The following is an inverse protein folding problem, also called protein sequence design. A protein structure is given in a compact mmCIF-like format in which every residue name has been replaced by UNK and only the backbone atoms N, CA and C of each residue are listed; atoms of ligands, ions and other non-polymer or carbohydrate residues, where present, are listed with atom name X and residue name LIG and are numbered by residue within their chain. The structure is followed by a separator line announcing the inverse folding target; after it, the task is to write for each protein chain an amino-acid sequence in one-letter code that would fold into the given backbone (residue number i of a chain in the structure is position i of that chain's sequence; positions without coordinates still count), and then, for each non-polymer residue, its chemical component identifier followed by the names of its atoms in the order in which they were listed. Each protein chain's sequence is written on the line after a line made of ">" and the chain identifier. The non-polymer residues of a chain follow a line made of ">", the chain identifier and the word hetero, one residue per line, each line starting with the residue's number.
data_IF_751964852057
#
_entry.id   IF_751964852057
#
_cell.length_a   1.000
_cell.length_b   1.000
_cell.length_c   1.000
_cell.angle_alpha   90.00
_cell.angle_beta   90.00
_cell.angle_gamma   90.00
#
_symmetry.space_group_name_H-M   'P 1'
#
loop_
_entity.id
_entity.type
_entity.pdbx_description
1 polymer ?
#
# COMPACT_ATOMS: atom_id res chain seq x y z
N UNK A 1 3.66 -13.67 3.92
CA UNK A 1 4.31 -12.78 4.88
C UNK A 1 4.68 -12.16 3.82
N UNK A 2 4.60 -11.08 3.03
CA UNK A 2 5.43 -10.26 2.54
C UNK A 2 6.90 -9.80 2.86
N UNK A 3 8.17 -9.05 2.27
CA UNK A 3 9.04 -8.69 2.51
C UNK A 3 9.06 -8.35 3.81
N UNK A 4 9.61 -9.02 5.00
CA UNK A 4 9.93 -8.22 6.17
C UNK A 4 10.91 -7.56 6.07
N UNK A 5 10.61 -6.14 5.79
CA UNK A 5 12.24 -5.44 5.57
C UNK A 5 12.40 -5.25 7.47
N UNK A 6 13.10 -5.88 8.02
CA UNK A 6 14.20 -5.32 9.01
C UNK A 6 15.14 -4.41 9.32
N UNK A 7 14.01 -3.30 9.09
CA UNK A 7 14.31 -1.76 8.93
C UNK A 7 14.18 -1.71 10.73
N UNK A 8 15.13 -1.68 11.33
CA UNK A 8 15.29 -1.08 12.76
C UNK A 8 14.66 0.51 12.66
N UNK A 9 13.50 0.39 13.71
CA UNK A 9 12.31 1.70 13.19
C UNK A 9 13.40 2.57 14.46
N UNK A 10 13.60 3.76 13.75
CA UNK A 10 14.15 4.64 14.46
C UNK A 10 13.82 4.56 16.24
N UNK A 11 12.09 4.28 16.59
CA UNK A 11 12.13 4.07 17.81
C UNK A 11 12.51 3.04 18.64
N UNK A 12 12.75 1.58 17.60
CA UNK A 12 13.50 0.81 18.99
C UNK A 12 15.24 1.57 19.01
N UNK A 13 15.61 2.42 18.39
CA UNK A 13 16.87 3.18 19.10
C UNK A 13 16.97 4.10 19.86
N UNK A 14 15.72 4.19 20.32
CA UNK A 14 15.38 5.41 20.90
C UNK A 14 15.02 6.96 20.93
N UNK A 15 14.60 7.11 19.21
CA UNK A 15 14.10 8.18 18.49
C UNK A 15 13.19 8.45 18.46
N UNK A 16 12.52 9.49 19.10
CA UNK A 16 11.43 10.30 19.27
C UNK A 16 10.26 10.50 18.08
N UNK A 17 8.76 9.70 18.20
CA UNK A 17 7.92 10.09 16.90
C UNK A 17 7.96 11.32 16.81
N UNK A 18 8.18 11.48 14.84
CA UNK A 18 7.85 12.62 14.61
C UNK A 18 6.13 12.77 14.67
N UNK A 19 5.99 13.88 15.09
CA UNK A 19 4.54 14.29 15.56
C UNK A 19 4.24 16.11 15.00
N UNK A 20 3.89 16.37 13.67
CA UNK A 20 3.40 17.84 13.45
C UNK A 20 1.64 17.69 12.99
N UNK A 21 1.55 18.77 12.71
CA UNK A 21 0.13 19.18 12.24
C UNK A 21 -0.48 17.99 11.22
N UNK A 22 -1.82 17.39 10.94
CA UNK A 22 -2.24 16.34 9.96
C UNK A 22 -1.84 16.81 8.51
N UNK A 23 -1.25 18.24 8.43
CA UNK A 23 -0.91 18.88 6.82
C UNK A 23 0.34 18.42 7.18
N UNK A 24 1.17 18.71 8.31
CA UNK A 24 2.51 18.84 8.36
C UNK A 24 3.30 17.19 7.90
N UNK A 25 1.93 16.48 8.74
CA UNK A 25 2.66 14.83 8.77
C UNK A 25 2.48 14.72 7.56
N UNK A 26 1.06 14.95 6.70
CA UNK A 26 0.89 14.33 5.19
C UNK A 26 2.05 15.29 4.25
N UNK A 27 2.70 16.48 4.53
CA UNK A 27 3.44 17.06 3.45
C UNK A 27 5.07 16.14 3.51
N UNK A 28 5.12 15.79 5.18
CA UNK A 28 6.40 14.90 5.08
C UNK A 28 6.13 13.73 4.48
N UNK A 29 5.33 12.85 4.76
CA UNK A 29 5.00 11.31 4.27
C UNK A 29 4.96 12.12 2.45
N UNK A 30 4.28 12.48 2.15
CA UNK A 30 4.40 13.57 0.60
C UNK A 30 5.74 13.10 0.13
N UNK A 31 6.84 13.64 0.28
CA UNK A 31 7.78 13.94 0.57
C UNK A 31 8.76 12.91 0.54
N UNK A 32 8.68 11.94 1.28
CA UNK A 32 9.43 10.61 1.28
C UNK A 32 8.87 9.91 0.00
N UNK A 33 7.18 9.83 -0.39
CA UNK A 33 6.74 8.99 -1.25
C UNK A 33 7.52 9.39 -2.90
N UNK A 34 7.69 10.98 -3.29
CA UNK A 34 8.27 11.46 -3.97
C UNK A 34 9.50 10.78 -4.20
N UNK A 35 10.47 11.29 -2.91
CA UNK A 35 11.80 10.67 -2.96
C UNK A 35 11.92 9.45 -3.64
N UNK A 36 11.00 8.48 -2.64
CA UNK A 36 11.24 7.42 -3.68
C UNK A 36 10.22 6.90 -4.92
N UNK A 37 10.06 7.84 -5.75
CA UNK A 37 9.91 7.55 -7.29
C UNK A 37 8.38 7.74 -7.23
N UNK A 38 7.21 8.46 -6.51
CA UNK A 38 6.12 8.42 -6.52
C UNK A 38 5.59 9.57 -7.65
N UNK A 39 4.76 9.48 -8.52
CA UNK A 39 4.49 11.14 -9.53
C UNK A 39 3.53 11.69 -8.77
N UNK A 40 2.26 10.90 -8.07
CA UNK A 40 1.09 11.09 -7.61
C UNK A 40 0.97 10.45 -6.22
N UNK A 41 1.00 11.67 -5.51
CA UNK A 41 0.56 11.23 -3.92
C UNK A 41 -0.82 11.82 -3.47
N UNK A 42 -1.82 11.01 -2.46
CA UNK A 42 -3.22 11.62 -2.23
C UNK A 42 -3.41 10.69 -0.98
N UNK A 43 -4.16 11.23 0.22
CA UNK A 43 -4.45 11.24 1.21
C UNK A 43 -6.27 11.14 1.13
N UNK A 44 -6.69 9.77 1.52
CA UNK A 44 -8.01 10.13 1.69
C UNK A 44 -8.63 9.58 3.22
N UNK A 45 -9.86 10.01 3.57
CA UNK A 45 -10.09 9.56 5.00
C UNK A 45 -10.82 8.28 4.81
N UNK A 46 -10.63 7.34 6.01
CA UNK A 46 -11.71 6.17 5.61
C UNK A 46 -12.92 6.62 7.09
N UNK A 47 -14.19 6.58 6.38
CA UNK A 47 -15.23 6.03 6.70
C UNK A 47 -16.06 4.92 6.48
N UNK A 48 -17.24 4.92 7.30
CA UNK A 48 -18.17 3.71 7.10
C UNK A 48 -18.69 3.60 5.79
N UNK A 49 -18.21 4.44 4.96
CA UNK A 49 -18.53 3.66 3.11
C UNK A 49 -17.68 3.56 2.83
N UNK A 50 -16.24 4.04 2.57
CA UNK A 50 -15.11 3.73 2.44
C UNK A 50 -14.74 2.13 2.48
N UNK A 51 -15.51 2.02 4.26
CA UNK A 51 -15.01 0.73 4.23
C UNK A 51 -15.20 -0.44 3.55
N UNK A 52 -16.82 0.02 2.98
CA UNK A 52 -17.54 -0.76 1.90
C UNK A 52 -16.79 -1.41 0.40
N UNK A 53 -15.67 -0.41 0.63
CA UNK A 53 -15.01 -0.94 -1.10
C UNK A 53 -13.89 -2.43 -0.52
N UNK A 54 -13.48 -2.47 0.47
CA UNK A 54 -12.69 -3.10 1.35
C UNK A 54 -13.45 -4.64 0.78
N UNK A 55 -13.07 -5.36 0.02
CA UNK A 55 -13.29 -6.77 -0.54
C UNK A 55 -12.83 -7.71 0.30
N UNK A 56 -12.92 -9.34 0.46
CA UNK A 56 -12.25 -10.42 0.87
C UNK A 56 -10.99 -10.19 -0.23
N UNK A 57 -9.82 -10.04 0.33
CA UNK A 57 -8.86 -10.12 -0.25
C UNK A 57 -7.84 -11.73 -0.12
N UNK A 58 -7.68 -12.04 -1.38
CA UNK A 58 -6.16 -12.99 -1.84
C UNK A 58 -4.92 -12.64 -1.62
N UNK A 59 -4.05 -12.85 -0.50
CA UNK A 59 -2.43 -11.86 -0.74
C UNK A 59 -2.72 -11.00 0.35
N UNK A 60 -1.61 -10.07 0.62
CA UNK A 60 -2.00 -8.66 1.34
C UNK A 60 -2.29 -7.95 0.30
N UNK A 61 -3.61 -7.05 0.68
CA UNK A 61 -3.90 -6.01 -0.26
C UNK A 61 -3.77 -6.21 -1.80
N UNK A 62 -5.01 -6.42 -2.26
CA UNK A 62 -5.52 -6.32 -3.69
C UNK A 62 -4.55 -6.18 -4.62
N UNK A 63 -3.38 -7.01 -4.25
CA UNK A 63 -2.25 -7.54 -5.29
C UNK A 63 -2.10 -8.05 -6.56
N UNK A 64 -1.76 -8.09 -7.53
CA UNK A 64 -1.96 -9.11 -8.93
C UNK A 64 -1.18 -10.53 -8.52
N UNK A 65 -1.45 -10.75 -7.38
CA UNK A 65 -0.52 -12.03 -7.08
C UNK A 65 -2.00 -12.72 -5.86
N UNK A 66 -2.94 -12.34 -5.67
CA UNK A 66 -3.72 -12.40 -5.07
C UNK A 66 -4.92 -13.56 -5.81
N UNK A 67 -4.18 -15.28 -5.56
CA UNK A 67 -4.47 -16.44 -6.00
C UNK A 67 -5.43 -16.85 -6.67
N UNK A 68 -5.45 -16.65 -7.85
CA UNK A 68 -6.15 -17.74 -8.70
C UNK A 68 -6.68 -18.94 -8.09
N UNK A 69 -7.85 -19.18 -7.46
CA UNK A 69 -8.70 -20.27 -7.33
C UNK A 69 -9.89 -20.04 -6.19
N UNK A 70 -10.70 -20.96 -6.31
CA UNK A 70 -11.92 -20.76 -5.71
C UNK A 70 -12.35 -21.15 -4.13
N UNK A 71 -11.18 -20.80 -3.21
CA UNK A 71 -11.00 -20.67 -1.93
C UNK A 71 -10.97 -19.46 -1.63
N UNK A 72 -12.05 -18.94 -1.08
CA UNK A 72 -12.14 -17.42 -0.56
C UNK A 72 -11.41 -16.63 0.00
N UNK A 73 -11.03 -15.57 -0.65
CA UNK A 73 -9.83 -14.93 0.26
C UNK A 73 -10.17 -14.68 1.84
N UNK A 74 -9.00 -13.65 1.73
CA UNK A 74 -9.52 -13.32 3.50
C UNK A 74 -10.28 -12.07 3.64
N UNK A 75 -10.86 -12.01 4.87
CA UNK A 75 -11.48 -10.70 5.29
C UNK A 75 -10.78 -9.87 6.10
N UNK A 76 -10.95 -8.14 5.34
CA UNK A 76 -10.32 -7.25 6.11
C UNK A 76 -11.61 -6.97 6.59
N UNK A 77 -11.10 -6.62 7.88
CA UNK A 77 -11.90 -6.39 9.32
C UNK A 77 -11.28 -5.04 9.92
N UNK A 78 -12.06 -4.28 9.80
CA UNK A 78 -11.88 -2.95 10.63
C UNK A 78 -12.43 -3.34 12.13
N UNK A 79 -11.59 -2.92 13.13
CA UNK A 79 -11.76 -3.33 14.59
C UNK A 79 -11.40 -2.60 15.54
N UNK A 80 -11.23 -2.89 16.73
CA UNK A 80 -10.79 -1.61 17.78
C UNK A 80 -9.91 -2.28 18.16
N UNK A 81 -8.52 -2.79 17.77
CA UNK A 81 -7.44 -3.23 18.34
C UNK A 81 -6.20 -2.12 18.37
N UNK A 82 -5.01 -2.39 19.14
CA UNK A 82 -4.03 -1.52 18.99
C UNK A 82 -3.20 -1.51 17.77
N UNK A 83 -2.29 -3.02 17.50
CA UNK A 83 -1.68 -3.22 16.78
C UNK A 83 -2.66 -4.42 15.58
N UNK A 84 -2.32 -4.11 14.48
CA UNK A 84 -2.96 -4.66 13.22
C UNK A 84 -2.72 -6.16 13.27
N UNK A 85 -3.21 -7.04 12.86
CA UNK A 85 -2.38 -8.38 12.70
C UNK A 85 -3.41 -9.44 11.51
N UNK A 86 -2.65 -10.50 11.68
CA UNK A 86 -3.49 -11.41 10.26
C UNK A 86 -3.19 -12.82 10.63
N UNK A 87 -4.59 -13.46 10.31
CA UNK A 87 -4.78 -14.66 10.79
C UNK A 87 -5.24 -15.68 9.62
N UNK A 88 -5.53 -16.98 9.43
CA UNK A 88 -6.00 -17.77 8.23
C UNK A 88 -7.16 -17.21 7.49
N UNK A 89 -8.17 -16.01 8.21
CA UNK A 89 -9.53 -16.16 8.03
C UNK A 89 -9.34 -14.18 7.76
N UNK A 90 -8.56 -13.33 8.07
CA UNK A 90 -8.48 -12.05 7.86
C UNK A 90 -7.39 -11.48 8.35
N UNK A 91 -7.56 -10.27 7.35
CA UNK A 91 -6.61 -9.14 7.85
C UNK A 91 -7.53 -7.96 8.97
N UNK A 92 -6.98 -7.86 10.33
CA UNK A 92 -7.17 -7.17 11.09
C UNK A 92 -6.96 -5.58 11.02
N UNK A 93 -7.18 -4.25 10.83
CA UNK A 93 -6.88 -3.25 10.67
C UNK A 93 -7.39 -2.56 12.01
N UNK A 94 -6.85 -2.22 12.55
CA UNK A 94 -7.61 -0.83 13.86
C UNK A 94 -7.75 -0.20 13.50
N UNK A 95 -8.86 0.50 14.11
CA UNK A 95 -10.17 1.78 13.29
C UNK A 95 -9.37 3.03 13.66
N UNK A 96 -8.33 3.34 14.28
CA UNK A 96 -7.26 4.33 14.39
C UNK A 96 -6.71 4.60 13.13
N UNK A 97 -6.70 3.72 12.23
CA UNK A 97 -6.06 3.82 11.32
C UNK A 97 -6.78 4.39 9.93
N UNK A 98 -7.52 5.94 10.18
CA UNK A 98 -8.45 6.65 9.81
C UNK A 98 -7.58 6.99 8.07
N UNK A 99 -6.89 6.99 7.88
CA UNK A 99 -6.12 7.99 6.23
C UNK A 99 -5.33 6.29 5.42
N UNK A 100 -6.06 6.79 4.28
CA UNK A 100 -5.19 5.64 2.88
C UNK A 100 -4.26 6.80 2.18
N UNK A 101 -3.02 6.35 2.05
CA UNK A 101 -2.20 6.99 1.38
C UNK A 101 -2.37 6.05 -0.13
N UNK A 102 -2.51 7.23 -1.08
CA UNK A 102 -2.64 6.52 -2.49
C UNK A 102 -1.51 7.26 -3.43
N UNK A 103 -0.66 6.31 -4.25
CA UNK A 103 0.38 6.88 -5.16
C UNK A 103 0.15 6.37 -6.85
N UNK A 104 0.78 7.01 -7.42
CA UNK A 104 1.03 6.60 -8.78
C UNK A 104 2.34 6.34 -9.23
N UNK A 105 2.72 4.97 -10.02
CA UNK A 105 3.79 4.81 -10.64
C UNK A 105 3.27 5.26 -12.28
N UNK A 106 3.65 6.37 -12.57
CA UNK A 106 3.16 6.39 -14.29
C UNK A 106 4.09 5.56 -15.21
N UNK A 107 3.67 4.57 -16.09
CA UNK A 107 3.86 4.34 -17.23
C UNK A 107 4.87 4.90 -17.81
N UNK A 108 5.32 4.40 -18.97
CA UNK A 108 6.11 5.45 -20.33
C UNK A 108 5.15 5.55 -21.36
N UNK A 109 4.70 6.20 -21.33
CA UNK A 109 3.78 6.29 -22.42
C UNK A 109 4.12 5.62 -24.47
N UNK A 110 5.31 5.96 -24.75
CA UNK A 110 5.67 4.98 -25.77
C UNK A 110 5.68 3.40 -25.41
N UNK A 111 5.48 2.95 -24.17
CA UNK A 111 5.70 1.66 -24.27
C UNK A 111 4.19 1.20 -24.12
N UNK A 112 3.54 2.22 -22.99
CA UNK A 112 1.99 1.62 -22.99
C UNK A 112 1.21 1.34 -23.91
N UNK A 113 1.26 2.76 -25.08
CA UNK A 113 0.63 2.68 -26.18
C UNK A 113 0.99 1.50 -27.34
N UNK A 114 2.33 0.92 -27.17
CA UNK A 114 2.68 -0.49 -28.35
C UNK A 114 2.56 -1.56 -26.90
N UNK A 115 1.86 -1.81 -26.38
CA UNK A 115 2.01 -2.57 -25.23
C UNK A 115 0.82 -4.44 -25.86
N UNK A 116 0.12 -3.79 -27.10
CA UNK A 116 -0.38 -5.23 -27.49
C UNK A 116 0.42 -5.59 -28.88
N UNK A 117 1.58 -5.48 -28.33
CA UNK A 117 2.88 -6.88 -29.41
C UNK A 117 3.83 -7.04 -28.52
N UNK A 118 4.84 -7.45 -29.10
CA UNK A 118 6.14 -8.44 -28.83
C UNK A 118 6.42 -7.71 -27.56
N UNK A 119 6.62 -6.22 -27.13
CA UNK A 119 7.01 -5.80 -26.28
C UNK A 119 5.96 -5.42 -24.62
N UNK A 120 5.09 -6.77 -24.68
CA UNK A 120 3.93 -6.65 -23.92
C UNK A 120 4.36 -6.56 -22.48
N UNK A 121 4.11 -5.57 -21.35
CA UNK A 121 4.15 -5.60 -20.18
C UNK A 121 5.40 -5.05 -19.90
N UNK A 122 6.36 -4.68 -20.50
CA UNK A 122 8.42 -4.08 -19.85
C UNK A 122 7.32 -2.87 -19.16
N UNK A 123 6.91 -2.22 -19.56
CA UNK A 123 5.91 -0.64 -19.37
C UNK A 123 5.29 -0.96 -17.69
N UNK A 124 4.24 -2.55 -17.66
CA UNK A 124 3.73 -2.48 -16.75
C UNK A 124 4.80 -2.83 -15.56
N UNK A 125 5.52 -4.37 -15.84
CA UNK A 125 6.26 -4.78 -14.93
C UNK A 125 7.01 -3.98 -14.19
N UNK A 126 8.16 -2.81 -15.22
CA UNK A 126 8.72 -2.08 -14.85
C UNK A 126 8.25 -1.12 -13.51
N UNK A 127 7.00 -0.68 -14.08
CA UNK A 127 6.42 0.11 -12.91
C UNK A 127 5.47 -0.55 -11.94
N UNK A 128 5.84 -1.41 -11.83
CA UNK A 128 5.31 -2.60 -10.75
C UNK A 128 6.47 -2.81 -9.84
N UNK A 129 7.75 -3.20 -10.54
CA UNK A 129 8.96 -3.16 -9.46
C UNK A 129 9.71 -1.51 -8.89
N UNK A 130 9.10 -0.86 -9.27
CA UNK A 130 9.28 0.68 -8.48
C UNK A 130 8.14 0.65 -7.48
N UNK A 131 7.32 -0.05 -7.10
CA UNK A 131 6.39 -0.19 -5.93
C UNK A 131 7.56 -1.08 -4.68
N UNK A 132 8.22 -1.97 -4.89
CA UNK A 132 8.52 -2.80 -4.34
C UNK A 132 9.91 -2.06 -3.39
N UNK A 133 10.21 -1.09 -3.97
CA UNK A 133 11.46 -0.16 -3.32
C UNK A 133 10.45 0.71 -2.37
N UNK A 134 9.45 0.95 -2.62
CA UNK A 134 8.80 1.89 -1.34
C UNK A 134 8.10 1.09 -0.36
N UNK A 135 8.01 -0.24 -0.35
CA UNK A 135 7.33 -1.27 0.69
C UNK A 135 8.24 -2.18 2.14
N UNK A 136 9.75 -1.84 1.53
CA UNK A 136 10.89 -1.76 2.39
C UNK A 136 11.38 -0.85 2.68
#
# INVERSE_FOLDING_TARGET
>A
LGPQCFSIRPQDVGASRWQGTPEENYKTVRNAFRFLGAQDVGCAEIDSDTVKFFHRAKGGASGMFAGQGDAGGKQVAFKDIDVPYETGDEYAIPNKCKYIITFTARQSFEGTRRQAGITEGFAVWYSYARYIKMMC
#
